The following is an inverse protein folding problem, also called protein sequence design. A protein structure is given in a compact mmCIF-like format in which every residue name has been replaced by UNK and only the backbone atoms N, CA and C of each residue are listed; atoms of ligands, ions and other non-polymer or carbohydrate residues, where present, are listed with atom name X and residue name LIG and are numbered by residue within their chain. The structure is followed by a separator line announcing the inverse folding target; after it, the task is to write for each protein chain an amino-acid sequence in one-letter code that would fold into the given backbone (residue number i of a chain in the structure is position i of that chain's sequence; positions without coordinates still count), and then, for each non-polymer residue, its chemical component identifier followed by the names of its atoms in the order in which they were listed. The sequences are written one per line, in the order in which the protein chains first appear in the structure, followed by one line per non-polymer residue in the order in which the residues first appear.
data_IF_033439777119
#
_entry.id   IF_033439777119
#
_cell.length_a   1.000
_cell.length_b   1.000
_cell.length_c   1.000
_cell.angle_alpha   90.00
_cell.angle_beta   90.00
_cell.angle_gamma   90.00
#
_symmetry.space_group_name_H-M   'P 1'
#
loop_
_entity.id
_entity.type
_entity.pdbx_description
1 polymer ?
#
# COMPACT_ATOMS: atom_id res chain seq x y z
N UNK A 1 -9.23 -47.92 -0.90
CA UNK A 1 -8.04 -47.09 -1.80
C UNK A 1 -7.64 -45.52 -2.01
N UNK A 2 -6.46 -45.83 -1.18
CA UNK A 2 -6.32 -44.25 -0.67
C UNK A 2 -5.22 -43.59 -2.10
N UNK A 3 -5.83 -42.41 -2.41
CA UNK A 3 -4.77 -41.69 -3.50
C UNK A 3 -3.91 -41.08 -2.45
N UNK A 4 -2.77 -41.12 -3.09
CA UNK A 4 -1.91 -40.02 -2.22
C UNK A 4 -2.00 -38.58 -2.33
N UNK A 5 -2.23 -37.97 -1.22
CA UNK A 5 -2.10 -36.48 -1.72
C UNK A 5 -0.46 -36.58 -1.87
N UNK A 6 -0.64 -35.41 -3.45
CA UNK A 6 0.69 -34.99 -3.72
C UNK A 6 1.05 -33.32 -3.06
N UNK A 7 2.04 -33.68 -2.50
CA UNK A 7 2.52 -32.13 -2.38
C UNK A 7 2.47 -30.90 -3.04
N UNK A 8 2.70 -31.45 -4.57
CA UNK A 8 3.03 -30.63 -5.42
C UNK A 8 1.94 -29.48 -5.55
N UNK A 9 0.63 -29.75 -5.12
CA UNK A 9 -0.22 -28.83 -5.59
C UNK A 9 -0.81 -27.57 -3.93
N UNK A 10 -0.02 -27.85 -3.46
CA UNK A 10 0.45 -26.68 -1.95
C UNK A 10 1.45 -25.36 -2.61
N UNK A 11 2.09 -25.10 -3.57
CA UNK A 11 2.75 -24.69 -4.22
C UNK A 11 3.04 -23.38 -5.14
N UNK A 12 1.49 -22.82 -5.37
CA UNK A 12 1.87 -21.78 -6.33
C UNK A 12 0.68 -20.67 -6.05
N UNK A 13 0.58 -20.39 -4.93
CA UNK A 13 0.36 -19.02 -4.53
C UNK A 13 0.87 -19.00 -2.39
N UNK A 14 1.28 -19.88 -2.24
CA UNK A 14 2.32 -19.71 -0.98
C UNK A 14 3.36 -19.27 -0.91
N UNK A 15 3.74 -18.11 -1.88
CA UNK A 15 5.30 -17.58 -1.83
C UNK A 15 4.87 -16.15 -1.67
N UNK A 16 3.49 -15.45 -1.71
CA UNK A 16 2.59 -14.49 -1.73
C UNK A 16 3.23 -14.04 -0.17
N UNK A 17 2.52 -14.76 0.80
CA UNK A 17 2.70 -14.45 2.13
C UNK A 17 3.97 -14.96 2.87
N UNK A 18 5.05 -13.71 2.61
CA UNK A 18 6.02 -14.08 3.45
C UNK A 18 5.48 -12.78 4.15
N UNK A 19 5.01 -13.50 5.64
CA UNK A 19 3.94 -12.50 6.64
C UNK A 19 4.77 -11.51 6.90
N UNK A 20 3.39 -10.25 6.47
CA UNK A 20 3.67 -8.58 6.82
C UNK A 20 4.88 -8.78 7.74
N UNK A 21 4.93 -9.09 9.00
CA UNK A 21 5.49 -8.59 10.11
C UNK A 21 7.01 -8.82 10.09
N UNK A 22 7.43 -10.08 8.73
CA UNK A 22 8.74 -10.28 8.07
C UNK A 22 9.24 -8.88 7.17
N UNK A 23 8.05 -8.45 6.60
CA UNK A 23 8.76 -7.13 5.85
C UNK A 23 8.90 -5.68 6.41
N UNK A 24 8.44 -5.90 8.02
CA UNK A 24 8.72 -4.31 8.56
C UNK A 24 10.19 -4.66 9.00
N UNK A 25 10.89 -3.27 8.76
CA UNK A 25 11.96 -3.55 9.27
C UNK A 25 12.76 -3.00 10.49
N UNK A 26 13.63 -3.18 10.80
CA UNK A 26 13.98 -2.90 12.67
C UNK A 26 13.60 -1.50 12.84
N UNK A 27 13.11 -1.10 14.07
CA UNK A 27 12.90 -0.15 14.45
C UNK A 27 11.60 0.35 14.18
N UNK A 28 11.09 0.06 12.80
CA UNK A 28 9.84 0.28 12.06
C UNK A 28 8.32 -0.47 12.51
N UNK A 29 7.79 0.06 12.65
CA UNK A 29 5.92 -0.63 12.53
C UNK A 29 5.51 -0.90 11.10
N UNK A 30 4.48 -1.72 11.06
CA UNK A 30 3.34 -1.68 9.69
C UNK A 30 2.33 -0.65 10.33
N UNK A 31 1.43 0.07 9.64
CA UNK A 31 0.53 1.02 10.35
C UNK A 31 -0.70 1.05 8.71
N UNK A 32 -1.72 0.52 9.03
CA UNK A 32 -3.10 0.30 7.94
C UNK A 32 -4.01 1.69 8.21
N UNK A 33 -4.22 2.35 7.13
CA UNK A 33 -4.86 3.43 7.61
C UNK A 33 -6.01 3.36 6.13
N UNK A 34 -7.29 3.29 6.48
CA UNK A 34 -8.41 3.72 5.71
C UNK A 34 -8.19 4.44 4.34
N UNK A 35 -8.54 4.39 3.34
CA UNK A 35 -8.77 5.38 1.98
C UNK A 35 -9.96 5.31 1.70
N UNK A 36 -10.50 6.45 1.25
CA UNK A 36 -11.43 6.97 0.91
C UNK A 36 -11.91 6.55 -0.87
N UNK A 37 -12.31 5.74 -1.90
CA UNK A 37 -12.03 5.66 -3.16
C UNK A 37 -12.18 6.75 -3.84
N UNK A 38 -13.23 7.73 -3.53
CA UNK A 38 -13.80 8.81 -4.59
C UNK A 38 -12.43 9.93 -4.49
N UNK A 39 -11.57 9.73 -4.22
CA UNK A 39 -10.61 10.71 -4.02
C UNK A 39 -8.97 10.54 -4.26
N UNK A 40 -8.69 9.11 -3.83
CA UNK A 40 -6.89 8.91 -4.47
C UNK A 40 -6.69 8.01 -5.49
N UNK A 41 -5.06 8.17 -5.56
CA UNK A 41 -4.48 7.26 -6.32
C UNK A 41 -4.40 5.71 -6.02
N UNK A 42 -5.12 5.61 -4.54
CA UNK A 42 -4.69 4.25 -4.11
C UNK A 42 -4.94 3.01 -5.35
N UNK A 43 -5.80 3.68 -6.15
CA UNK A 43 -5.98 2.03 -6.87
C UNK A 43 -4.98 2.04 -7.88
N UNK A 44 -3.69 2.41 -8.15
CA UNK A 44 -2.53 2.19 -8.61
C UNK A 44 -1.46 2.29 -7.84
N UNK A 45 -1.55 2.19 -6.36
CA UNK A 45 -0.65 1.93 -5.59
C UNK A 45 -0.29 1.09 -5.11
N UNK A 46 0.68 0.14 -5.95
CA UNK A 46 0.96 -1.26 -5.05
C UNK A 46 2.25 -1.50 -4.12
N UNK A 47 2.51 -2.81 -3.17
CA UNK A 47 3.42 -2.91 -2.26
C UNK A 47 4.51 -2.59 -2.68
N UNK A 48 5.40 -1.79 -1.84
CA UNK A 48 6.56 -1.52 -2.45
C UNK A 48 6.99 -0.49 -3.21
N UNK A 49 5.84 0.55 -2.89
CA UNK A 49 6.07 2.03 -3.56
C UNK A 49 6.19 2.90 -2.45
N UNK A 50 6.97 3.93 -2.93
CA UNK A 50 7.05 5.12 -2.01
C UNK A 50 6.23 6.33 -1.99
N UNK A 51 5.62 6.65 -1.03
CA UNK A 51 4.30 7.68 -1.34
C UNK A 51 4.48 8.87 -0.25
N UNK A 52 4.07 10.10 -0.81
CA UNK A 52 3.66 11.03 0.34
C UNK A 52 2.50 11.16 1.00
N UNK A 53 2.13 11.33 2.22
CA UNK A 53 0.97 11.02 2.54
C UNK A 53 0.60 12.69 3.00
N UNK A 54 -0.81 12.87 2.53
CA UNK A 54 -1.11 14.43 2.77
C UNK A 54 -2.72 14.08 4.14
N UNK A 55 -2.67 15.05 4.84
CA UNK A 55 -3.80 15.23 5.78
C UNK A 55 -4.67 16.26 4.98
N UNK A 56 -5.88 16.40 4.83
CA UNK A 56 -7.04 17.47 4.64
C UNK A 56 -8.26 17.23 5.96
N UNK A 57 -8.82 18.70 6.16
CA UNK A 57 -9.74 18.99 7.29
C UNK A 57 -10.47 20.24 6.65
N UNK A 58 -11.31 19.99 6.26
CA UNK A 58 -12.75 20.65 6.19
C UNK A 58 -12.82 21.35 7.34
N UNK A 59 -12.56 22.78 7.48
CA UNK A 59 -12.54 23.79 8.41
C UNK A 59 -13.95 24.67 8.43
N UNK A 60 -15.17 24.62 9.88
CA UNK A 60 -16.31 25.06 10.11
C UNK A 60 -16.26 26.27 10.02
N UNK A 61 -17.07 26.91 9.76
CA UNK A 61 -17.42 28.40 10.45
C UNK A 61 -17.62 29.33 8.96
N UNK A 62 -17.77 30.21 8.69
CA UNK A 62 -17.98 31.50 7.94
C UNK A 62 -17.40 31.11 6.34
N UNK A 63 -16.28 31.15 6.92
CA UNK A 63 -15.38 31.17 5.51
C UNK A 63 -14.47 29.29 5.53
N UNK A 64 -16.30 28.51 5.38
CA UNK A 64 -15.61 26.95 5.26
C UNK A 64 -14.63 27.13 4.15
N UNK A 65 -13.36 26.18 4.46
CA UNK A 65 -12.44 25.72 3.66
C UNK A 65 -11.97 24.45 3.72
N UNK A 66 -11.39 23.94 2.83
CA UNK A 66 -10.57 23.05 3.03
C UNK A 66 -8.81 23.27 3.58
N UNK A 67 -8.09 23.11 4.47
CA UNK A 67 -6.79 22.75 4.45
C UNK A 67 -5.95 21.64 4.69
N UNK A 68 -5.44 21.96 3.44
CA UNK A 68 -4.09 20.38 3.15
C UNK A 68 -2.54 20.37 3.95
N UNK A 69 -1.95 19.33 4.39
CA UNK A 69 -0.46 19.48 4.28
C UNK A 69 -0.39 18.25 4.39
N UNK A 70 1.47 17.92 3.93
CA UNK A 70 1.92 17.13 3.18
C UNK A 70 2.12 16.71 5.20
N UNK A 71 2.13 15.14 5.47
CA UNK A 71 2.47 14.78 6.96
C UNK A 71 3.42 14.00 7.17
N UNK A 72 4.02 12.57 6.26
CA UNK A 72 5.00 12.11 5.82
C UNK A 72 5.42 12.08 4.38
N UNK A 73 6.93 12.09 4.16
CA UNK A 73 7.27 11.61 2.84
C UNK A 73 8.25 10.36 2.63
N UNK A 74 7.90 9.95 1.47
CA UNK A 74 8.08 8.51 1.50
C UNK A 74 8.63 7.66 1.80
N UNK A 75 6.57 7.03 2.22
CA UNK A 75 6.42 6.08 2.75
C UNK A 75 6.41 5.00 2.00
N UNK A 76 7.02 3.76 2.64
CA UNK A 76 7.16 2.41 1.80
C UNK A 76 5.28 1.86 2.36
N UNK A 77 5.12 1.41 1.07
CA UNK A 77 3.85 0.66 1.17
C UNK A 77 4.36 -0.86 1.23
N UNK A 78 3.35 -1.05 2.51
CA UNK A 78 3.80 -2.84 2.81
C UNK A 78 3.03 -3.63 2.01
N UNK A 79 1.76 -3.35 2.25
CA UNK A 79 0.33 -3.77 1.73
C UNK A 79 -0.67 -3.10 1.51
N UNK A 80 -1.46 -3.42 0.37
CA UNK A 80 -2.73 -2.85 0.13
C UNK A 80 -4.01 -3.95 0.61
N UNK A 81 -4.78 -3.08 1.04
CA UNK A 81 -6.05 -3.92 1.82
C UNK A 81 -7.50 -3.65 0.81
N UNK A 82 -8.17 -4.60 -0.57
CA UNK A 82 -8.70 -4.69 -1.20
C UNK A 82 -10.10 -5.51 -0.60
N UNK A 83 -11.20 -4.79 -0.43
CA UNK A 83 -12.27 -5.06 0.25
C UNK A 83 -13.21 -5.88 -1.58
N UNK A 84 -13.48 -6.72 -1.48
CA UNK A 84 -14.17 -7.32 -2.93
C UNK A 84 -16.15 -6.83 -2.30
N UNK A 85 -16.47 -5.60 -2.92
CA UNK A 85 -17.92 -6.18 -2.44
C UNK A 85 -18.46 -6.74 -3.25
N UNK A 86 -19.40 -7.71 -3.06
CA UNK A 86 -20.71 -8.03 -3.87
C UNK A 86 -21.54 -7.12 -3.75
N UNK A 87 -22.06 -6.74 -5.01
CA UNK A 87 -23.56 -5.76 -4.46
C UNK A 87 -24.60 -6.71 -4.88
N UNK A 88 -26.03 -6.47 -4.43
CA UNK A 88 -27.21 -7.17 -3.59
C UNK A 88 -27.50 -7.58 -5.35
N UNK A 89 -27.27 -6.41 -5.94
CA UNK A 89 -28.11 -6.16 -7.43
C UNK A 89 -27.56 -5.87 -8.74
N UNK A 90 -26.01 -5.84 -8.62
CA UNK A 90 -25.35 -5.73 -9.84
C UNK A 90 -24.26 -6.75 -10.34
N UNK A 91 -24.68 -7.13 -11.50
CA UNK A 91 -23.90 -8.65 -11.94
C UNK A 91 -22.10 -8.72 -11.86
N UNK A 92 -22.02 -7.26 -11.49
CA UNK A 92 -20.06 -7.14 -11.66
C UNK A 92 -19.61 -7.16 -10.04
N UNK A 93 -19.18 -7.88 -9.40
CA UNK A 93 -18.08 -7.27 -8.52
C UNK A 93 -16.93 -6.34 -8.62
N UNK A 94 -17.33 -5.37 -7.54
CA UNK A 94 -16.27 -4.50 -8.06
C UNK A 94 -14.90 -4.46 -6.09
N UNK A 95 -13.92 -4.17 -6.88
CA UNK A 95 -12.91 -4.27 -5.56
C UNK A 95 -12.67 -3.02 -4.98
N UNK A 96 -12.95 -3.11 -3.84
CA UNK A 96 -12.75 -1.70 -3.25
C UNK A 96 -11.71 -1.84 -2.35
N UNK A 97 -10.93 -0.71 -2.75
CA UNK A 97 -10.03 -0.82 -1.96
C UNK A 97 -10.10 -0.15 -0.45
N UNK A 98 -9.75 -0.53 0.54
CA UNK A 98 -9.64 -0.67 1.89
C UNK A 98 -9.11 0.49 2.39
N UNK A 99 -8.10 -0.18 2.51
CA UNK A 99 -7.04 0.44 3.22
C UNK A 99 -5.37 0.63 2.60
N UNK A 100 -4.50 1.10 3.15
CA UNK A 100 -3.20 0.91 2.88
C UNK A 100 -2.35 0.90 3.87
N UNK A 101 -1.08 0.10 3.92
CA UNK A 101 -0.75 -0.33 4.74
C UNK A 101 1.04 0.15 4.61
N UNK A 102 1.27 1.04 5.30
CA UNK A 102 2.51 1.73 5.22
C UNK A 102 3.80 1.62 6.54
N UNK A 103 4.72 1.46 6.12
CA UNK A 103 6.12 1.16 7.28
C UNK A 103 6.44 3.08 7.39
N UNK A 104 6.29 3.18 9.05
CA UNK A 104 6.93 3.65 9.41
C UNK A 104 7.54 3.85 10.85
N UNK A 105 8.28 4.86 11.73
CA UNK A 105 8.56 5.08 12.80
C UNK A 105 7.20 5.23 13.80
N UNK A 106 7.66 4.71 15.25
CA UNK A 106 6.91 4.75 16.28
C UNK A 106 6.57 6.27 16.19
N UNK A 107 6.66 7.45 16.48
CA UNK A 107 6.35 8.99 16.42
C UNK A 107 5.62 9.71 15.45
N UNK A 108 5.65 8.52 13.80
CA UNK A 108 4.97 9.28 12.34
C UNK A 108 3.70 8.47 12.71
N UNK A 109 3.68 7.28 12.88
CA UNK A 109 2.92 6.50 12.55
C UNK A 109 1.61 6.81 14.09
N UNK A 110 1.97 7.41 15.14
CA UNK A 110 1.07 8.15 15.59
C UNK A 110 0.45 9.61 15.14
N UNK A 111 1.73 9.91 14.15
CA UNK A 111 0.95 11.58 13.31
C UNK A 111 0.11 10.76 12.81
N UNK A 112 0.29 9.67 11.35
CA UNK A 112 -1.16 9.36 10.85
C UNK A 112 -2.10 9.21 11.62
N UNK A 113 -2.01 8.30 12.72
CA UNK A 113 -3.39 7.62 13.27
C UNK A 113 -4.13 8.87 13.56
N UNK A 114 -3.46 9.97 14.03
CA UNK A 114 -3.96 10.86 14.77
C UNK A 114 -4.77 12.13 13.77
N UNK A 115 -3.81 11.58 12.32
CA UNK A 115 -4.72 12.80 11.43
C UNK A 115 -5.83 11.86 10.85
N UNK A 116 -5.84 10.42 10.21
CA UNK A 116 -6.82 9.72 9.87
C UNK A 116 -8.44 9.97 10.91
N UNK A 117 -8.00 10.45 12.39
CA UNK A 117 -9.07 10.42 13.10
C UNK A 117 -10.00 11.61 12.72
N UNK A 118 -9.16 13.05 12.60
CA UNK A 118 -9.39 14.41 12.17
C UNK A 118 -9.87 14.83 10.75
N UNK A 119 -9.94 13.86 9.65
CA UNK A 119 -10.23 14.51 8.65
C UNK A 119 -9.52 13.19 7.33
N UNK A 120 -9.20 13.83 6.63
CA UNK A 120 -8.83 12.37 5.36
C UNK A 120 -7.60 13.08 4.86
N UNK A 121 -7.30 10.88 4.55
CA UNK A 121 -6.05 11.17 4.15
C UNK A 121 -5.53 10.77 3.00
N UNK A 122 -4.73 11.32 2.11
CA UNK A 122 -4.11 10.98 0.69
C UNK A 122 -3.12 10.44 0.40
N UNK A 123 -2.72 9.99 -0.42
CA UNK A 123 -1.52 9.58 -0.71
C UNK A 123 -1.29 9.92 -2.55
N UNK A 124 0.29 10.29 -2.10
CA UNK A 124 0.65 10.73 -3.66
C UNK A 124 2.32 9.91 -3.83
N UNK A 125 1.58 8.96 -5.30
CA UNK A 125 2.64 8.03 -5.84
C UNK A 125 4.49 8.77 -5.98
N UNK A 126 5.24 8.03 -5.67
CA UNK A 126 6.48 8.54 -6.32
C UNK A 126 6.61 7.56 -7.45
N UNK A 127 7.83 8.24 -8.11
CA UNK A 127 7.99 7.57 -9.55
C UNK A 127 8.33 6.37 -9.03
N UNK A 128 8.70 4.58 -9.93
CA UNK A 128 9.55 3.82 -9.39
C UNK A 128 11.36 3.78 -10.39
N UNK A 129 11.95 3.84 -9.92
CA UNK A 129 13.24 4.19 -10.18
C UNK A 129 13.42 2.99 -11.40
N UNK A 130 13.83 3.20 -12.48
CA UNK A 130 13.65 2.32 -13.55
C UNK A 130 15.39 1.65 -13.20
N UNK A 131 15.20 0.00 -12.50
CA UNK A 131 16.17 -0.57 -12.90
C UNK A 131 16.53 -0.29 -13.91
N UNK A 132 17.79 0.39 -13.94
CA UNK A 132 18.75 0.15 -15.08
C UNK A 132 19.89 -1.11 -15.59
N UNK A 133 19.30 -2.06 -15.89
CA UNK A 133 19.74 -3.75 -16.12
C UNK A 133 21.34 -3.41 -16.15
N UNK A 134 22.46 -3.31 -15.27
CA UNK A 134 23.78 -3.40 -15.32
C UNK A 134 23.85 -4.30 -16.55
N UNK A 135 24.04 -4.41 -17.30
CA UNK A 135 25.13 -4.52 -18.85
C UNK A 135 25.62 -6.15 -18.86
N UNK A 136 24.97 -6.89 -19.30
CA UNK A 136 25.25 -7.55 -20.16
C UNK A 136 26.35 -7.37 -20.65
N UNK A 137 28.24 -7.47 -19.83
CA UNK A 137 29.06 -7.39 -20.46
C UNK A 137 30.04 -8.79 -19.74
N UNK A 138 29.52 -10.26 -19.57
CA UNK A 138 30.51 -11.26 -19.63
C UNK A 138 30.62 -11.65 -21.19
N UNK A 139 31.45 -10.35 -21.67
CA UNK A 139 32.28 -11.09 -22.59
C UNK A 139 33.08 -12.50 -22.56
N UNK A 140 32.28 -13.75 -23.35
CA UNK A 140 32.44 -13.81 -24.33
C UNK A 140 34.16 -13.31 -24.69
N UNK A 141 35.10 -14.23 -23.60
CA UNK A 141 35.74 -14.94 -24.11
C UNK A 141 36.23 -15.88 -24.21
N UNK A 142 35.96 -16.95 -25.26
CA UNK A 142 36.80 -16.50 -26.66
C UNK A 142 37.75 -16.40 -26.54
N UNK A 143 38.89 -17.06 -26.21
CA UNK A 143 39.88 -17.33 -27.12
C UNK A 143 40.14 -18.83 -26.42
#
# INVERSE_FOLDING_TARGET
QGEPVLPHRLGTETTEQIYLSRKVREGYRAVSVGVNLNQSAANLIEPEDEVDILFSKKLEGPDAKIVSQIILQKARVLAVGRKMVLPEDTQEPYAEYTSVTVELKPEDALKLVNSAEQGNIHFMLHKRPILEDKKAISESDKD
#
